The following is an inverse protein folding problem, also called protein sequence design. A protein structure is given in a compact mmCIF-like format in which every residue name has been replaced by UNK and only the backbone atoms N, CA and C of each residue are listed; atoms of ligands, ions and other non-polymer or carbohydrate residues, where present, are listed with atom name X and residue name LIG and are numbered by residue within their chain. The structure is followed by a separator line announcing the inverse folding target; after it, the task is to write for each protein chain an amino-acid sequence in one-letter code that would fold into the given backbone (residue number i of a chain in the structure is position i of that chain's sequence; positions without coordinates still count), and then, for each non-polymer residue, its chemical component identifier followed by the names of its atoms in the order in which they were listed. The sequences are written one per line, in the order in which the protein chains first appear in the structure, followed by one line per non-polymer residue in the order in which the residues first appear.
data_IF_416983713506
#
_entry.id   IF_416983713506
#
_cell.length_a   1.000
_cell.length_b   1.000
_cell.length_c   1.000
_cell.angle_alpha   90.00
_cell.angle_beta   90.00
_cell.angle_gamma   90.00
#
_symmetry.space_group_name_H-M   'P 1'
#
loop_
_entity.id
_entity.type
_entity.pdbx_description
1 polymer ?
#
# COMPACT_ATOMS: atom_id res chain seq x y z
N UNK A 1 -28.09 -60.36 -69.21
CA UNK A 1 -28.11 -61.76 -69.48
C UNK A 1 -27.72 -62.70 -68.82
N UNK A 2 -28.34 -63.81 -68.51
CA UNK A 2 -28.79 -65.39 -68.29
C UNK A 2 -28.09 -65.94 -67.00
N UNK A 3 -29.10 -66.40 -66.37
CA UNK A 3 -29.05 -67.39 -65.49
C UNK A 3 -28.26 -69.00 -66.37
N UNK A 4 -28.04 -70.04 -65.54
CA UNK A 4 -28.96 -70.43 -64.79
C UNK A 4 -28.34 -71.08 -63.36
N UNK A 5 -29.16 -71.52 -62.28
CA UNK A 5 -29.73 -72.69 -62.28
C UNK A 5 -29.31 -73.87 -62.20
N UNK A 6 -28.74 -75.46 -61.30
CA UNK A 6 -29.10 -76.44 -60.91
C UNK A 6 -29.62 -76.70 -59.29
N UNK A 7 -30.27 -77.44 -59.34
CA UNK A 7 -30.73 -78.22 -58.34
C UNK A 7 -29.99 -79.81 -58.00
N UNK A 8 -30.03 -80.21 -57.03
CA UNK A 8 -30.14 -81.80 -56.35
C UNK A 8 -30.22 -81.74 -55.34
N UNK A 9 -31.61 -82.72 -54.92
CA UNK A 9 -32.02 -82.82 -53.76
C UNK A 9 -31.31 -84.17 -53.62
N UNK A 10 -31.66 -84.83 -51.76
CA UNK A 10 -31.80 -86.11 -51.61
C UNK A 10 -31.77 -86.00 -49.81
N UNK A 11 -32.92 -86.25 -49.31
CA UNK A 11 -32.90 -87.48 -48.44
C UNK A 11 -32.44 -87.65 -46.92
N UNK A 12 -33.05 -87.69 -46.21
CA UNK A 12 -33.64 -87.74 -44.47
C UNK A 12 -32.51 -89.34 -44.06
N UNK A 13 -32.27 -89.34 -42.61
CA UNK A 13 -32.90 -89.54 -41.64
C UNK A 13 -32.99 -89.42 -40.60
N UNK A 14 -33.79 -89.38 -39.26
CA UNK A 14 -34.43 -89.37 -38.25
C UNK A 14 -32.97 -89.45 -37.35
N UNK A 15 -32.89 -88.90 -36.25
CA UNK A 15 -32.27 -88.86 -35.01
C UNK A 15 -32.36 -88.15 -33.95
N UNK A 16 -33.23 -88.47 -33.21
CA UNK A 16 -33.84 -88.01 -31.86
C UNK A 16 -32.53 -88.66 -30.66
N UNK A 17 -31.61 -87.12 -30.56
CA UNK A 17 -30.64 -87.19 -29.38
C UNK A 17 -31.48 -86.15 -28.55
N UNK A 18 -32.10 -86.30 -27.19
CA UNK A 18 -32.44 -85.59 -25.70
C UNK A 18 -31.19 -84.89 -25.20
N UNK A 19 -31.24 -83.30 -25.64
CA UNK A 19 -29.88 -82.58 -24.84
C UNK A 19 -30.69 -82.11 -23.42
N UNK A 20 -30.10 -82.85 -22.44
CA UNK A 20 -30.56 -82.00 -21.62
C UNK A 20 -30.00 -80.90 -21.28
N UNK A 21 -30.31 -79.70 -21.40
CA UNK A 21 -30.15 -78.27 -20.77
C UNK A 21 -29.89 -77.89 -19.27
N UNK A 22 -28.45 -78.26 -19.39
CA UNK A 22 -27.99 -77.83 -17.83
C UNK A 22 -27.92 -75.92 -17.89
N UNK A 23 -29.31 -75.77 -17.15
CA UNK A 23 -28.98 -74.03 -17.04
C UNK A 23 -27.77 -73.47 -15.35
N UNK A 24 -26.90 -73.26 -16.23
CA UNK A 24 -25.73 -72.96 -15.57
C UNK A 24 -26.66 -71.48 -14.88
N UNK A 25 -27.23 -71.67 -13.29
CA UNK A 25 -27.57 -70.54 -13.03
C UNK A 25 -26.58 -69.38 -12.79
N UNK A 26 -26.62 -68.24 -13.08
CA UNK A 26 -25.84 -67.17 -13.40
C UNK A 26 -24.91 -66.95 -11.37
N UNK A 27 -23.77 -66.95 -11.44
CA UNK A 27 -23.40 -66.64 -9.85
C UNK A 27 -24.15 -65.30 -9.11
N UNK A 28 -24.36 -65.28 -7.85
CA UNK A 28 -25.45 -63.54 -7.63
C UNK A 28 -24.21 -62.49 -7.88
N UNK A 29 -24.85 -61.50 -8.33
CA UNK A 29 -23.96 -60.65 -9.13
C UNK A 29 -23.52 -59.77 -7.15
N UNK A 30 -22.53 -59.79 -6.90
CA UNK A 30 -21.81 -59.56 -5.24
C UNK A 30 -22.57 -58.57 -5.18
N UNK A 31 -23.57 -57.89 -4.18
CA UNK A 31 -23.98 -56.45 -3.85
C UNK A 31 -22.87 -55.73 -3.95
N UNK A 32 -22.41 -54.41 -4.78
CA UNK A 32 -21.22 -53.48 -4.65
C UNK A 32 -21.09 -53.62 -3.07
N UNK A 33 -19.72 -54.18 -3.02
CA UNK A 33 -18.99 -53.83 -1.28
C UNK A 33 -19.34 -52.06 -1.44
N UNK A 34 -19.71 -51.72 -0.19
CA UNK A 34 -19.39 -50.14 0.09
C UNK A 34 -17.99 -49.75 0.70
N UNK A 35 -17.97 -48.50 -0.16
CA UNK A 35 -16.31 -48.15 -0.28
C UNK A 35 -16.26 -47.56 0.89
N UNK A 36 -15.04 -47.39 1.70
CA UNK A 36 -14.88 -46.69 2.80
C UNK A 36 -14.06 -45.17 2.57
N UNK A 37 -14.72 -44.57 2.48
CA UNK A 37 -14.51 -43.20 2.12
C UNK A 37 -14.30 -41.87 4.02
N UNK A 38 -13.44 -41.35 3.44
CA UNK A 38 -13.06 -40.03 4.51
C UNK A 38 -13.99 -39.25 4.32
N UNK A 39 -14.82 -38.54 5.46
CA UNK A 39 -15.70 -37.54 4.87
C UNK A 39 -15.37 -35.81 6.00
N UNK A 40 -15.79 -35.04 4.97
CA UNK A 40 -16.18 -33.75 5.96
C UNK A 40 -17.17 -32.92 6.15
N UNK A 41 -17.56 -32.65 7.18
CA UNK A 41 -18.92 -32.44 7.56
C UNK A 41 -18.77 -30.35 7.33
N UNK A 42 -19.36 -29.85 5.99
CA UNK A 42 -19.86 -28.64 5.76
C UNK A 42 -19.83 -27.72 6.87
N UNK A 43 -19.11 -27.00 7.32
CA UNK A 43 -19.35 -25.91 8.48
C UNK A 43 -19.55 -24.45 7.84
N UNK A 44 -19.57 -23.42 8.15
CA UNK A 44 -19.96 -21.96 7.71
C UNK A 44 -18.80 -21.99 8.27
N UNK A 45 -17.44 -21.04 7.76
CA UNK A 45 -16.62 -20.01 8.16
C UNK A 45 -16.41 -18.52 7.40
N UNK A 46 -16.12 -17.67 8.16
CA UNK A 46 -16.11 -16.22 7.95
C UNK A 46 -15.32 -16.36 6.68
N UNK A 47 -16.01 -15.74 5.68
CA UNK A 47 -15.29 -15.66 4.05
C UNK A 47 -15.22 -13.74 4.51
N UNK A 48 -14.39 -13.27 4.13
CA UNK A 48 -14.02 -11.84 3.76
C UNK A 48 -14.43 -11.51 2.44
N UNK A 49 -15.19 -10.68 2.23
CA UNK A 49 -15.26 -10.10 0.56
C UNK A 49 -14.64 -8.81 0.55
N UNK A 50 -13.86 -8.94 -0.39
CA UNK A 50 -13.04 -7.86 -0.39
C UNK A 50 -12.93 -7.36 -2.12
N UNK A 51 -12.68 -6.55 -2.63
CA UNK A 51 -12.59 -6.00 -4.15
C UNK A 51 -10.84 -5.63 -3.55
N UNK A 52 -10.11 -5.76 -4.92
CA UNK A 52 -8.45 -5.81 -4.83
C UNK A 52 -7.98 -4.44 -5.50
N UNK A 53 -7.19 -3.14 -4.97
CA UNK A 53 -7.28 -2.42 -5.92
C UNK A 53 -5.42 -2.16 -6.31
N UNK A 54 -4.93 -1.10 -7.21
CA UNK A 54 -3.61 -1.38 -7.09
C UNK A 54 -3.76 0.09 -6.53
N UNK A 55 -2.25 -0.08 -5.40
CA UNK A 55 -2.52 1.27 -4.25
C UNK A 55 -0.69 1.33 -4.77
N UNK A 56 -0.58 2.57 -4.34
CA UNK A 56 0.90 3.24 -3.47
C UNK A 56 1.26 3.16 -2.15
N UNK A 57 2.29 2.63 -1.96
CA UNK A 57 2.59 3.17 -0.69
C UNK A 57 3.73 4.50 -0.80
N UNK A 58 3.02 5.29 0.01
CA UNK A 58 4.05 6.89 0.38
C UNK A 58 4.36 6.82 1.38
N UNK A 59 5.81 7.41 1.77
CA UNK A 59 5.83 8.47 3.04
C UNK A 59 5.28 9.43 3.64
N UNK A 60 4.88 9.44 4.37
CA UNK A 60 4.24 10.50 5.21
C UNK A 60 5.18 11.99 5.04
N UNK A 61 6.23 11.84 5.28
CA UNK A 61 7.14 13.03 5.12
C UNK A 61 8.00 12.71 3.55
N UNK A 62 8.20 12.91 2.70
CA UNK A 62 9.18 13.26 1.65
C UNK A 62 9.23 14.98 1.00
N UNK A 63 10.21 14.72 1.06
CA UNK A 63 10.42 16.52 0.50
C UNK A 63 11.37 16.37 -0.85
N UNK A 64 10.85 17.09 -1.61
CA UNK A 64 11.97 17.18 -3.19
C UNK A 64 12.56 18.75 -2.75
N UNK A 65 13.83 18.47 -2.62
CA UNK A 65 15.06 19.62 -1.78
C UNK A 65 15.18 20.09 -3.13
N UNK A 66 15.17 21.67 -3.07
CA UNK A 66 15.26 22.71 -4.37
C UNK A 66 16.38 23.52 -3.68
N UNK A 67 17.20 24.13 -4.45
CA UNK A 67 17.48 25.51 -3.69
C UNK A 67 16.84 26.85 -3.81
N UNK A 68 17.21 27.31 -2.42
CA UNK A 68 15.95 29.04 -2.68
C UNK A 68 16.95 29.99 -3.24
N UNK A 69 18.30 29.59 -3.81
CA UNK A 69 19.35 30.83 -4.62
C UNK A 69 20.27 30.05 -5.70
N UNK A 70 19.80 30.50 -6.68
CA UNK A 70 21.11 30.53 -7.79
C UNK A 70 21.91 30.47 -7.65
N UNK A 71 23.10 29.29 -8.32
CA UNK A 71 24.43 29.66 -7.95
C UNK A 71 25.04 28.13 -8.82
N UNK A 72 26.48 28.16 -8.60
CA UNK A 72 27.45 27.15 -8.64
C UNK A 72 27.35 26.08 -7.49
N UNK A 73 27.08 25.02 -7.94
CA UNK A 73 27.57 23.73 -6.11
C UNK A 73 29.38 23.46 -6.03
N UNK A 74 29.32 23.79 -5.29
CA UNK A 74 30.67 24.20 -4.55
C UNK A 74 30.83 22.57 -3.97
N UNK A 75 29.96 22.52 -3.29
CA UNK A 75 30.45 20.98 -2.21
C UNK A 75 29.40 20.14 -2.43
N UNK A 76 29.27 18.92 -2.10
CA UNK A 76 28.05 18.02 -1.76
C UNK A 76 28.56 16.78 -1.23
N UNK A 77 28.00 16.77 0.22
CA UNK A 77 28.13 16.42 1.50
C UNK A 77 27.62 14.96 1.59
N UNK A 78 27.02 14.53 0.70
CA UNK A 78 25.82 13.68 0.83
C UNK A 78 25.84 12.32 -0.52
N UNK A 79 25.31 11.55 -0.86
CA UNK A 79 25.56 10.38 -1.40
C UNK A 79 23.97 9.91 -1.89
N UNK A 80 23.42 9.25 -2.92
CA UNK A 80 22.39 8.55 -2.60
C UNK A 80 21.99 7.97 -1.75
N UNK A 81 21.15 7.33 -1.27
CA UNK A 81 20.90 6.38 -0.03
C UNK A 81 21.26 6.72 1.43
N UNK A 82 22.11 7.99 1.79
CA UNK A 82 22.39 8.39 2.99
C UNK A 82 21.58 8.39 3.98
N UNK A 83 21.89 8.10 5.15
CA UNK A 83 21.26 8.50 6.18
C UNK A 83 21.24 10.36 6.82
N UNK A 84 20.30 10.94 6.45
CA UNK A 84 20.81 12.06 7.13
C UNK A 84 19.76 12.82 8.39
N UNK A 85 20.17 13.36 9.51
CA UNK A 85 19.20 14.24 10.12
C UNK A 85 18.78 15.73 9.85
N UNK A 86 17.66 15.93 10.37
CA UNK A 86 17.36 17.67 10.25
C UNK A 86 18.47 18.73 10.83
N UNK A 87 18.27 19.19 9.58
CA UNK A 87 19.34 20.60 9.75
C UNK A 87 20.89 19.90 8.97
N UNK A 88 20.65 18.86 8.97
CA UNK A 88 22.43 18.47 8.34
C UNK A 88 22.15 18.80 6.87
N UNK A 89 23.62 19.67 6.60
CA UNK A 89 24.08 20.58 5.33
C UNK A 89 24.25 19.04 4.54
N UNK A 90 23.44 19.37 3.16
CA UNK A 90 23.57 18.20 2.52
C UNK A 90 24.22 18.62 0.83
N UNK A 91 24.29 20.28 0.78
CA UNK A 91 25.20 20.69 -0.36
C UNK A 91 25.26 22.22 -0.01
N UNK A 92 26.25 22.54 -1.09
CA UNK A 92 26.79 24.04 -0.85
C UNK A 92 26.86 24.71 -2.18
N UNK A 93 25.97 25.77 -2.53
CA UNK A 93 26.61 26.65 -3.22
C UNK A 93 27.38 28.04 -3.06
N UNK A 94 28.01 28.52 -3.57
CA UNK A 94 28.74 29.19 -4.12
C UNK A 94 28.94 30.80 -3.64
N UNK A 95 29.10 30.80 -2.09
CA UNK A 95 28.00 32.26 -1.03
C UNK A 95 28.98 33.12 -1.06
N UNK A 96 30.24 33.17 -1.65
CA UNK A 96 31.03 34.15 -1.73
C UNK A 96 31.06 35.71 -2.01
N UNK A 97 29.77 35.64 -3.29
CA UNK A 97 29.15 36.95 -2.95
C UNK A 97 28.44 37.44 -2.36
N UNK A 98 27.62 36.64 -1.34
CA UNK A 98 26.55 37.20 -0.31
C UNK A 98 27.24 37.15 0.69
N UNK A 99 28.69 36.26 1.06
CA UNK A 99 29.30 36.89 2.14
C UNK A 99 30.19 37.76 2.37
N UNK A 100 30.68 38.34 1.22
CA UNK A 100 30.85 39.77 1.02
C UNK A 100 29.32 40.79 1.03
N UNK A 101 28.55 40.77 1.00
CA UNK A 101 27.12 41.74 1.18
C UNK A 101 26.76 41.29 2.37
N UNK A 102 27.06 40.16 3.30
CA UNK A 102 26.83 40.34 4.84
C UNK A 102 28.09 41.52 5.60
N UNK A 103 29.10 41.12 4.85
CA UNK A 103 30.45 42.00 5.77
C UNK A 103 30.31 43.15 5.22
N UNK A 104 29.59 43.89 4.05
CA UNK A 104 29.67 45.10 3.89
C UNK A 104 28.33 45.82 4.99
N UNK A 105 27.49 44.83 5.09
CA UNK A 105 25.64 45.24 5.66
C UNK A 105 26.82 45.47 7.35
N UNK A 106 27.37 44.51 7.65
CA UNK A 106 27.79 44.36 9.07
C UNK A 106 28.95 45.61 9.47
N UNK A 107 29.50 46.04 8.55
CA UNK A 107 30.09 47.02 8.62
C UNK A 107 29.57 48.25 8.50
N UNK A 108 28.29 48.66 8.29
CA UNK A 108 27.29 49.93 7.86
C UNK A 108 26.54 49.71 9.78
N UNK A 109 26.43 48.51 10.22
CA UNK A 109 25.52 48.57 11.14
C UNK A 109 26.58 48.61 12.58
N UNK A 110 28.18 48.70 12.33
CA UNK A 110 28.87 48.87 12.85
C UNK A 110 29.19 50.56 13.42
N UNK A 111 29.10 51.04 12.05
CA UNK A 111 29.08 52.40 11.80
C UNK A 111 27.97 53.30 12.78
N UNK A 112 26.58 52.74 12.44
CA UNK A 112 25.41 53.22 13.07
C UNK A 112 25.68 53.42 14.24
N UNK A 113 26.11 51.77 14.91
CA UNK A 113 26.08 51.77 16.42
C UNK A 113 26.94 52.41 16.87
N UNK A 114 28.46 53.00 16.72
CA UNK A 114 29.07 54.13 16.96
C UNK A 114 28.90 55.34 17.24
N UNK A 115 27.82 55.86 16.37
CA UNK A 115 26.93 57.13 16.09
C UNK A 115 25.94 56.90 17.08
N UNK A 116 24.88 56.08 17.25
CA UNK A 116 23.87 56.12 18.37
C UNK A 116 24.93 55.82 19.72
N UNK A 117 25.76 55.41 19.83
CA UNK A 117 26.66 55.39 21.13
C UNK A 117 27.23 56.87 21.41
N UNK A 118 27.89 57.41 20.79
CA UNK A 118 28.31 58.72 20.67
C UNK A 118 27.05 59.88 20.84
N UNK A 119 25.60 59.75 20.10
CA UNK A 119 24.40 60.49 20.70
C UNK A 119 23.84 60.07 21.95
N UNK A 120 23.61 58.51 22.10
CA UNK A 120 23.27 58.33 23.37
C UNK A 120 24.10 59.03 24.86
N UNK A 121 25.48 58.69 24.56
CA UNK A 121 26.39 59.49 25.59
C UNK A 121 26.26 60.75 25.86
N UNK A 122 26.06 61.78 24.41
CA UNK A 122 25.42 62.94 24.58
C UNK A 122 24.24 63.51 25.08
N UNK A 123 23.23 63.03 24.67
CA UNK A 123 21.59 62.55 25.45
C UNK A 123 21.91 62.92 26.54
N UNK A 124 22.41 62.14 27.27
CA UNK A 124 22.78 61.82 29.04
C UNK A 124 23.15 63.17 29.55
N UNK A 125 24.70 63.79 28.95
CA UNK A 125 25.26 64.92 29.20
C UNK A 125 24.37 66.13 28.93
N UNK A 126 23.97 66.43 28.05
CA UNK A 126 22.70 66.93 27.65
C UNK A 126 21.77 67.49 29.05
N UNK A 127 21.44 66.66 29.09
CA UNK A 127 20.10 65.92 30.42
C UNK A 127 20.56 66.84 31.84
N UNK A 128 21.83 66.19 31.85
CA UNK A 128 22.85 66.54 32.87
C UNK A 128 23.21 68.26 33.39
N UNK A 129 23.38 68.50 32.19
CA UNK A 129 23.61 70.58 31.99
C UNK A 129 22.12 71.19 32.12
N UNK A 130 21.17 70.40 31.58
CA UNK A 130 20.19 71.12 31.50
C UNK A 130 19.28 70.98 33.07
N UNK A 131 19.31 69.91 33.81
CA UNK A 131 19.27 70.04 35.00
C UNK A 131 19.65 70.79 36.08
N UNK A 132 20.80 71.14 35.80
CA UNK A 132 21.72 72.03 36.24
C UNK A 132 21.72 73.60 36.16
N UNK A 133 20.93 73.59 35.32
CA UNK A 133 20.08 75.00 34.54
C UNK A 133 21.48 75.93 33.57
N UNK A 134 22.33 75.02 33.25
CA UNK A 134 24.20 75.48 32.03
C UNK A 134 23.81 75.03 30.85
N UNK A 135 22.42 74.31 30.63
CA UNK A 135 21.86 74.54 28.90
C UNK A 135 20.57 74.74 28.95
N UNK A 136 20.22 75.16 27.05
CA UNK A 136 18.89 75.70 27.15
C UNK A 136 18.02 74.49 26.86
N UNK A 137 16.67 74.46 26.63
CA UNK A 137 15.30 73.20 26.55
C UNK A 137 15.58 73.02 25.04
N UNK A 138 16.45 73.80 24.17
CA UNK A 138 16.52 73.51 22.71
C UNK A 138 17.44 72.88 22.71
N UNK A 139 18.66 72.59 23.45
CA UNK A 139 19.88 71.97 23.00
C UNK A 139 19.85 70.55 23.52
N UNK A 140 18.62 70.20 24.51
CA UNK A 140 18.59 69.01 25.01
C UNK A 140 17.52 68.57 24.02
N UNK A 141 16.62 68.92 23.51
CA UNK A 141 15.41 68.82 22.50
C UNK A 141 15.92 67.72 21.06
N UNK A 142 17.37 68.98 20.70
CA UNK A 142 17.94 68.74 19.73
C UNK A 142 18.84 67.35 19.85
N UNK A 143 19.42 67.00 21.15
CA UNK A 143 19.99 66.16 21.24
C UNK A 143 19.45 64.52 21.68
N UNK A 144 18.09 64.82 22.16
CA UNK A 144 17.04 64.07 22.29
C UNK A 144 16.85 63.58 20.60
N UNK A 145 15.95 64.54 19.84
CA UNK A 145 16.40 64.25 18.50
C UNK A 145 17.04 63.22 17.92
N UNK A 146 18.50 63.76 18.13
CA UNK A 146 19.69 63.08 17.46
C UNK A 146 19.18 61.61 17.81
N UNK A 147 19.90 61.57 18.96
CA UNK A 147 19.43 60.37 19.80
C UNK A 147 18.65 59.29 19.10
N UNK A 148 17.23 59.58 19.39
CA UNK A 148 15.82 58.75 18.17
C UNK A 148 16.52 58.85 17.06
N UNK A 149 17.19 59.64 16.45
CA UNK A 149 17.15 59.10 14.78
C UNK A 149 18.52 58.15 14.63
N UNK A 150 19.76 58.72 15.71
CA UNK A 150 20.44 57.25 15.64
C UNK A 150 20.25 56.13 15.84
N UNK A 151 19.31 56.14 17.11
CA UNK A 151 18.41 54.73 17.08
C UNK A 151 18.14 53.85 15.99
N UNK A 152 16.84 55.03 15.39
CA UNK A 152 16.04 54.23 14.96
C UNK A 152 17.04 53.99 13.44
N UNK A 153 17.84 54.39 12.98
CA UNK A 153 19.26 54.38 11.47
C UNK A 153 19.89 53.13 12.35
N UNK A 154 20.25 52.89 13.41
CA UNK A 154 21.24 51.48 13.90
C UNK A 154 20.12 50.21 13.91
N UNK A 155 18.67 49.98 14.25
CA UNK A 155 18.05 49.05 14.33
C UNK A 155 17.65 48.94 12.52
N UNK A 156 17.38 49.67 12.02
CA UNK A 156 17.18 49.75 10.64
C UNK A 156 18.29 49.40 9.95
N UNK A 157 19.86 49.32 9.95
CA UNK A 157 20.64 48.32 9.41
C UNK A 157 20.91 46.94 10.24
N UNK A 158 20.35 46.78 11.87
CA UNK A 158 20.71 45.75 11.96
C UNK A 158 19.61 45.00 11.28
N UNK A 159 18.43 45.45 10.81
CA UNK A 159 17.60 44.21 10.68
C UNK A 159 18.64 43.94 8.96
N UNK A 160 18.46 45.18 8.37
CA UNK A 160 19.24 44.70 6.99
C UNK A 160 20.02 43.67 7.29
N UNK A 161 20.86 43.59 8.07
CA UNK A 161 22.17 43.10 8.24
C UNK A 161 21.73 41.19 8.45
N UNK A 162 20.77 41.48 9.36
CA UNK A 162 19.94 40.15 9.85
C UNK A 162 19.49 39.35 8.59
N UNK A 163 18.51 40.13 7.59
CA UNK A 163 18.39 39.87 6.78
C UNK A 163 19.19 39.10 5.54
N UNK A 164 20.55 40.06 5.14
CA UNK A 164 21.45 39.62 4.71
C UNK A 164 22.03 38.03 4.99
N UNK A 165 21.88 38.04 6.45
CA UNK A 165 22.54 36.76 7.07
C UNK A 165 21.46 35.46 6.97
N UNK A 166 20.38 36.03 7.00
CA UNK A 166 19.17 34.56 6.39
C UNK A 166 19.08 34.42 4.96
N UNK A 167 19.52 34.61 4.28
CA UNK A 167 19.89 35.48 2.50
C UNK A 167 21.15 34.28 2.58
N UNK A 168 22.17 34.28 3.74
CA UNK A 168 23.68 33.83 3.21
C UNK A 168 23.00 31.82 3.68
N UNK A 169 22.40 31.95 5.01
CA UNK A 169 21.98 30.30 4.46
C UNK A 169 20.87 29.91 3.98
N UNK A 170 20.69 30.49 2.82
CA UNK A 170 19.97 29.44 1.67
C UNK A 170 20.73 29.17 0.73
N UNK A 171 22.44 29.50 0.93
CA UNK A 171 23.30 28.73 0.32
C UNK A 171 23.85 27.65 0.79
N UNK A 172 23.35 27.21 2.18
CA UNK A 172 23.70 25.48 2.56
C UNK A 172 22.54 24.90 2.59
N UNK A 173 22.35 24.00 1.85
CA UNK A 173 21.20 23.37 1.73
C UNK A 173 20.86 22.37 2.65
N UNK A 174 20.07 22.17 3.62
CA UNK A 174 20.00 21.16 4.60
C UNK A 174 18.82 20.26 4.67
N UNK A 175 18.66 18.95 5.02
CA UNK A 175 17.71 18.11 5.36
C UNK A 175 16.50 18.76 6.30
N UNK A 176 15.41 18.90 5.75
CA UNK A 176 14.20 19.32 6.76
C UNK A 176 13.83 18.48 7.63
N UNK A 177 14.20 17.11 7.61
CA UNK A 177 13.66 16.27 8.50
C UNK A 177 14.52 14.88 8.44
N UNK A 178 14.63 14.02 9.36
CA UNK A 178 15.38 12.70 9.37
C UNK A 178 14.86 11.93 8.42
N UNK A 179 15.66 11.72 7.51
CA UNK A 179 15.60 10.76 6.31
C UNK A 179 16.68 9.66 5.75
N UNK A 180 16.24 9.39 4.42
CA UNK A 180 17.38 8.92 3.73
C UNK A 180 17.19 9.86 2.59
N UNK A 181 18.58 9.71 2.02
CA UNK A 181 18.76 10.80 0.46
C UNK A 181 18.48 9.75 -0.88
N UNK A 182 17.41 10.65 -1.64
CA UNK A 182 17.55 9.98 -2.54
C UNK A 182 18.16 10.10 -3.59
N UNK A 183 18.08 9.77 -5.20
CA UNK A 183 19.11 10.27 -5.95
C UNK A 183 19.55 11.61 -5.86
N UNK A 184 20.62 11.45 -6.49
CA UNK A 184 21.47 13.18 -6.67
C UNK A 184 22.13 13.12 -7.94
N UNK A 185 21.26 13.45 -8.74
CA UNK A 185 21.09 13.84 -10.16
C UNK A 185 22.50 14.63 -10.89
N UNK A 186 23.13 16.02 -9.83
CA UNK A 186 23.50 16.77 -9.63
C UNK A 186 25.20 16.77 -9.54
N UNK A 187 26.11 17.48 -9.40
CA UNK A 187 27.43 17.27 -9.96
C UNK A 187 28.22 18.82 -9.26
N UNK A 188 29.77 18.59 -8.62
CA UNK A 188 30.06 19.40 -8.32
C UNK A 188 30.50 20.90 -9.58
N UNK A 189 30.24 21.83 -9.47
CA UNK A 189 30.58 22.95 -10.23
C UNK A 189 28.63 22.99 -11.31
N UNK A 190 28.37 22.28 -10.90
CA UNK A 190 26.44 22.30 -11.62
C UNK A 190 26.17 23.47 -11.43
N UNK A 191 25.39 24.81 -12.05
CA UNK A 191 24.52 25.80 -11.82
C UNK A 191 23.50 25.34 -11.87
N UNK A 192 23.01 25.43 -10.28
CA UNK A 192 21.39 25.07 -9.83
C UNK A 192 20.37 26.16 -9.84
N UNK A 193 19.45 26.21 -10.08
CA UNK A 193 18.52 27.13 -9.86
C UNK A 193 17.17 26.69 -9.39
N UNK A 194 16.31 27.79 -8.70
CA UNK A 194 15.11 27.08 -7.58
C UNK A 194 14.07 26.04 -7.92
N UNK A 195 14.55 25.90 -10.05
CA UNK A 195 13.65 24.83 -10.59
C UNK A 195 14.58 23.42 -10.45
N UNK A 196 15.62 23.89 -9.93
CA UNK A 196 16.55 22.29 -10.09
C UNK A 196 16.21 21.47 -8.96
N UNK A 197 15.68 20.16 -9.29
CA UNK A 197 15.76 18.92 -8.35
C UNK A 197 17.29 18.42 -8.24
N UNK A 198 17.65 18.41 -6.68
CA UNK A 198 19.05 18.25 -5.94
C UNK A 198 18.92 16.72 -5.52
N UNK A 199 17.67 16.46 -4.79
CA UNK A 199 17.54 15.36 -4.10
C UNK A 199 16.13 15.41 -3.92
N UNK A 200 15.74 14.21 -3.53
CA UNK A 200 14.78 13.74 -2.05
C UNK A 200 14.88 13.60 -1.14
N UNK A 201 14.35 13.74 0.06
CA UNK A 201 14.44 13.22 1.52
C UNK A 201 13.48 12.49 1.93
N UNK A 202 13.22 11.45 2.14
CA UNK A 202 12.47 10.26 2.53
C UNK A 202 12.34 9.33 3.94
N UNK A 203 11.19 10.00 4.65
CA UNK A 203 11.40 9.33 6.41
C UNK A 203 10.81 8.01 5.90
N UNK A 204 11.39 6.72 5.97
CA UNK A 204 10.49 5.49 6.07
C UNK A 204 10.25 5.20 7.17
N UNK A 205 10.38 5.44 7.93
CA UNK A 205 9.52 5.25 9.20
C UNK A 205 7.81 5.76 9.08
N UNK A 206 6.95 6.06 8.31
CA UNK A 206 5.74 5.99 8.53
C UNK A 206 4.92 6.31 7.36
N UNK A 207 4.77 4.86 6.65
CA UNK A 207 4.58 4.33 5.57
C UNK A 207 2.73 4.73 5.67
N UNK A 208 2.58 4.81 4.33
CA UNK A 208 0.84 4.95 4.31
C UNK A 208 0.82 3.87 2.91
N UNK A 209 -0.44 3.38 2.76
CA UNK A 209 -0.88 2.98 1.89
C UNK A 209 -2.20 3.82 1.66
N UNK A 210 -1.65 4.36 -0.37
CA UNK A 210 -2.49 5.08 -0.80
C UNK A 210 -3.83 4.48 -1.83
N UNK A 211 -5.22 4.26 -1.44
CA UNK A 211 -6.17 3.38 -2.10
C UNK A 211 -7.09 4.17 -2.85
N UNK A 212 -7.08 4.28 -4.17
CA UNK A 212 -8.02 4.84 -4.96
C UNK A 212 -9.62 4.33 -5.07
N UNK A 213 -10.62 4.28 -4.51
CA UNK A 213 -11.57 3.61 -4.59
C UNK A 213 -12.99 3.94 -5.18
N UNK A 214 -13.35 3.21 -6.33
CA UNK A 214 -14.38 4.15 -7.08
C UNK A 214 -15.22 4.70 -6.67
N UNK A 215 -16.15 5.99 -7.54
CA UNK A 215 -16.32 6.55 -6.09
C UNK A 215 -18.57 5.55 -6.54
N UNK A 216 -18.13 4.43 -7.25
CA UNK A 216 -19.81 3.68 -6.87
C UNK A 216 -19.39 3.05 -5.51
N UNK A 217 -18.58 2.79 -5.52
CA UNK A 217 -18.43 2.45 -3.89
C UNK A 217 -18.52 3.67 -2.50
N UNK A 218 -18.58 4.79 -3.01
CA UNK A 218 -18.72 5.62 -1.83
C UNK A 218 -19.38 5.98 -0.51
N UNK A 219 -20.62 4.96 -1.05
CA UNK A 219 -21.85 4.89 0.03
C UNK A 219 -20.99 3.83 1.17
N UNK A 220 -20.36 2.70 0.85
CA UNK A 220 -19.82 1.66 1.53
C UNK A 220 -18.28 2.14 2.54
N UNK A 221 -17.15 3.17 1.78
CA UNK A 221 -16.37 3.61 2.54
C UNK A 221 -16.76 4.15 4.06
N UNK A 222 -16.08 4.01 5.08
CA UNK A 222 -16.30 4.21 6.46
C UNK A 222 -14.74 4.01 6.86
N UNK A 223 -14.30 5.01 8.58
CA UNK A 223 -13.07 5.00 8.30
C UNK A 223 -12.89 3.36 9.43
N UNK A 224 -11.95 2.50 9.70
CA UNK A 224 -11.98 1.30 10.54
C UNK A 224 -12.24 0.22 9.30
N UNK A 225 -12.48 0.80 7.95
CA UNK A 225 -12.63 -0.59 6.88
C UNK A 225 -11.18 -1.65 7.06
N UNK A 226 -11.37 -2.47 7.16
CA UNK A 226 -9.95 -3.16 7.36
C UNK A 226 -9.52 -3.41 5.60
N UNK A 227 -8.25 -3.20 5.41
CA UNK A 227 -7.84 -3.27 4.30
C UNK A 227 -6.23 -4.22 4.69
N UNK A 228 -5.70 -5.10 3.31
CA UNK A 228 -4.84 -6.47 3.61
C UNK A 228 -4.34 -5.83 2.24
N UNK A 229 -3.09 -5.47 2.56
CA UNK A 229 -1.74 -5.39 1.89
C UNK A 229 -1.13 -6.23 1.30
N UNK A 230 -1.18 -6.41 0.41
CA UNK A 230 -0.39 -7.72 -0.54
C UNK A 230 0.38 -7.22 -1.36
N UNK A 231 1.75 -8.15 -1.58
CA UNK A 231 3.15 -7.89 -2.87
C UNK A 231 2.29 -8.40 -4.11
N UNK A 232 3.27 -8.28 -5.02
CA UNK A 232 2.40 -9.28 -6.62
C UNK A 232 2.48 -10.67 -6.42
N UNK A 233 2.96 -11.22 -5.27
CA UNK A 233 3.06 -12.55 -5.35
C UNK A 233 2.06 -13.20 -4.03
N UNK A 234 0.98 -12.52 -4.03
CA UNK A 234 -0.15 -12.72 -3.23
C UNK A 234 0.21 -12.78 -1.63
N UNK A 235 1.52 -12.15 -1.50
CA UNK A 235 1.62 -12.68 -0.25
C UNK A 235 1.29 -11.00 0.76
N UNK A 236 0.94 -11.60 2.17
CA UNK A 236 0.00 -10.78 2.90
C UNK A 236 1.45 -10.13 3.76
N UNK A 237 1.95 -8.75 3.37
CA UNK A 237 2.76 -7.54 4.10
C UNK A 237 2.00 -7.35 5.55
N UNK A 238 0.77 -6.83 4.74
CA UNK A 238 0.01 -6.24 6.40
C UNK A 238 -1.33 -6.41 6.32
N UNK A 239 -1.91 -5.83 7.78
CA UNK A 239 -3.68 -5.94 7.47
C UNK A 239 -3.38 -4.69 8.60
N UNK A 240 -3.89 -3.24 7.77
CA UNK A 240 -4.26 -2.23 8.38
C UNK A 240 -5.89 -2.05 8.53
N UNK A 241 -5.73 -0.66 8.66
CA UNK A 241 -7.63 -0.38 8.50
C UNK A 241 -7.75 1.21 7.85
N UNK A 242 -8.48 1.56 7.34
CA UNK A 242 -8.60 3.26 7.02
C UNK A 242 -8.53 4.06 7.94
N UNK A 243 -7.91 4.84 7.91
CA UNK A 243 -7.57 5.75 8.90
C UNK A 243 -8.40 7.37 8.25
N UNK A 244 -7.82 7.76 6.82
CA UNK A 244 -8.28 9.03 6.23
C UNK A 244 -9.29 8.15 5.36
N UNK A 245 -10.13 9.44 4.44
CA UNK A 245 -11.05 9.12 3.40
C UNK A 245 -10.91 10.61 3.27
N UNK A 246 -10.26 10.98 1.66
CA UNK A 246 -10.71 12.63 1.21
C UNK A 246 -12.15 12.75 0.85
N UNK A 247 -12.16 14.05 1.28
CA UNK A 247 -13.62 14.83 1.10
C UNK A 247 -13.94 14.84 -0.10
N UNK A 248 -12.57 14.92 -1.40
CA UNK A 248 -12.91 15.37 -2.64
C UNK A 248 -12.56 13.63 -3.77
N UNK A 249 -13.16 13.80 -4.90
CA UNK A 249 -13.24 12.74 -5.87
C UNK A 249 -11.75 12.83 -6.59
N UNK A 250 -11.09 12.65 -6.63
CA UNK A 250 -9.84 12.70 -8.05
C UNK A 250 -10.38 12.53 -9.16
N UNK A 251 -10.42 13.76 -9.99
CA UNK A 251 -11.00 14.11 -11.35
C UNK A 251 -10.52 13.08 -12.49
N UNK A 252 -8.85 12.43 -12.36
CA UNK A 252 -8.37 12.13 -13.14
C UNK A 252 -8.69 10.44 -13.14
N UNK A 253 -8.72 9.84 -11.74
CA UNK A 253 -8.96 8.38 -11.08
C UNK A 253 -10.37 8.00 -11.22
N UNK A 254 -11.22 9.13 -11.00
CA UNK A 254 -12.96 8.66 -10.76
C UNK A 254 -13.26 8.38 -9.51
N UNK A 255 -12.30 8.14 -7.92
CA UNK A 255 -11.79 7.44 -7.60
C UNK A 255 -11.97 8.38 -6.39
N UNK A 256 -12.16 7.92 -4.72
CA UNK A 256 -12.04 8.52 -3.33
C UNK A 256 -10.46 7.86 -2.85
N UNK A 257 -9.77 9.30 -2.51
CA UNK A 257 -8.32 8.61 -1.79
C UNK A 257 -9.12 8.20 -0.50
N UNK A 258 -8.57 6.93 0.07
CA UNK A 258 -8.52 6.17 0.94
C UNK A 258 -6.68 6.16 1.37
N UNK A 259 -6.48 6.17 2.76
CA UNK A 259 -5.02 6.14 3.22
C UNK A 259 -5.33 5.37 4.60
N UNK A 260 -4.21 4.14 4.63
CA UNK A 260 -4.43 3.89 5.96
C UNK A 260 -2.78 3.18 6.24
N UNK A 261 -2.43 3.33 7.40
CA UNK A 261 -0.73 3.45 8.16
C UNK A 261 -0.75 2.16 7.64
N UNK A 262 0.59 1.71 7.16
CA UNK A 262 1.77 0.73 6.72
C UNK A 262 3.02 0.79 8.12
N UNK A 263 3.13 -0.45 9.14
CA UNK A 263 3.86 -0.42 9.63
C UNK A 263 4.62 -1.94 9.18
N UNK A 264 4.34 -2.40 8.29
CA UNK A 264 5.19 -3.88 8.35
C UNK A 264 6.73 -3.31 7.96
N UNK A 265 7.70 -4.67 7.71
CA UNK A 265 8.98 -4.24 7.95
C UNK A 265 9.53 -3.26 6.50
N UNK A 266 9.89 -2.19 6.95
CA UNK A 266 9.81 -0.74 6.60
C UNK A 266 11.48 -1.01 5.14
N UNK A 267 12.25 -1.89 6.13
CA UNK A 267 13.13 -2.36 5.16
C UNK A 267 12.71 -3.13 3.55
N UNK A 268 11.86 -3.58 3.50
CA UNK A 268 11.00 -4.05 1.96
C UNK A 268 10.06 -3.42 1.23
N UNK A 269 9.26 -2.16 1.93
CA UNK A 269 8.98 -0.97 1.07
C UNK A 269 9.37 0.19 0.74
N UNK A 270 9.15 0.66 0.20
CA UNK A 270 10.03 2.29 -0.35
C UNK A 270 8.29 3.17 -0.94
N UNK A 271 8.99 4.33 -0.49
CA UNK A 271 8.36 5.01 -1.12
C UNK A 271 7.91 5.26 -2.43
N UNK A 272 6.89 5.28 -3.28
CA UNK A 272 5.96 5.03 -4.54
C UNK A 272 6.11 4.04 -4.98
N UNK A 273 6.42 2.42 -4.48
CA UNK A 273 5.71 1.68 -4.28
C UNK A 273 4.21 1.05 -4.69
N UNK A 274 4.27 0.29 -6.06
CA UNK A 274 3.03 -0.21 -6.39
C UNK A 274 2.81 -1.93 -5.73
N UNK A 275 1.92 -1.65 -5.37
CA UNK A 275 1.10 -3.09 -4.30
C UNK A 275 -0.08 -2.73 -4.68
N UNK A 276 -0.61 -4.10 -4.14
CA UNK A 276 -1.95 -4.41 -4.54
C UNK A 276 -2.85 -3.94 -2.76
N UNK A 277 -3.88 -3.90 -2.86
CA UNK A 277 -4.74 -3.50 -1.45
C UNK A 277 -6.13 -4.47 -1.51
N UNK A 278 -6.09 -5.39 -0.45
CA UNK A 278 -7.56 -5.60 -0.72
C UNK A 278 -8.66 -5.16 0.37
N UNK A 279 -9.44 -4.41 -0.05
CA UNK A 279 -10.31 -3.68 0.67
C UNK A 279 -11.52 -4.35 1.34
N UNK A 280 -11.22 -5.06 2.90
CA UNK A 280 -13.02 -6.04 3.00
C UNK A 280 -14.10 -4.84 3.11
N UNK A 281 -14.87 -5.02 2.65
CA UNK A 281 -16.35 -4.35 3.17
C UNK A 281 -17.31 -5.53 3.77
N UNK A 282 -17.20 -6.40 3.65
CA UNK A 282 -18.31 -7.19 4.43
C UNK A 282 -17.38 -8.85 4.69
N UNK A 283 -17.29 -9.16 5.94
CA UNK A 283 -17.04 -10.52 6.55
C UNK A 283 -18.88 -11.59 6.58
N UNK A 284 -18.76 -12.42 5.33
CA UNK A 284 -20.14 -13.13 5.54
C UNK A 284 -19.69 -14.66 6.12
N UNK A 285 -20.63 -15.34 6.74
CA UNK A 285 -20.34 -16.90 7.00
C UNK A 285 -20.70 -17.61 6.13
N UNK A 286 -19.78 -18.32 5.40
CA UNK A 286 -19.88 -19.11 4.68
C UNK A 286 -20.02 -20.41 4.16
N UNK A 287 -20.35 -21.35 3.70
CA UNK A 287 -20.31 -22.92 3.55
C UNK A 287 -18.55 -22.46 3.28
N UNK A 288 -17.85 -23.90 3.72
CA UNK A 288 -16.91 -24.24 3.47
C UNK A 288 -16.45 -25.53 2.98
N UNK A 289 -15.70 -25.97 1.89
CA UNK A 289 -15.71 -27.10 1.44
C UNK A 289 -13.93 -27.56 1.37
N UNK A 290 -13.49 -28.22 1.83
CA UNK A 290 -11.76 -28.77 1.61
C UNK A 290 -11.92 -28.99 0.05
N UNK A 291 -10.57 -28.56 -0.12
CA UNK A 291 -10.10 -28.41 -1.64
C UNK A 291 -10.04 -29.81 -1.68
N UNK A 292 -9.71 -31.03 -1.63
CA UNK A 292 -9.39 -32.05 -1.64
C UNK A 292 -10.81 -32.89 -1.84
N UNK A 293 -12.10 -32.36 -1.54
CA UNK A 293 -12.84 -32.97 -2.25
C UNK A 293 -13.91 -31.99 -3.58
N UNK A 294 -12.92 -31.50 -3.89
CA UNK A 294 -13.52 -30.70 -5.08
C UNK A 294 -13.14 -31.40 -6.54
N UNK A 295 -14.00 -32.10 -7.18
CA UNK A 295 -13.96 -32.51 -8.26
C UNK A 295 -14.25 -31.18 -9.70
N UNK A 296 -13.52 -31.87 -10.63
CA UNK A 296 -13.83 -30.23 -11.76
C UNK A 296 -14.04 -31.70 -13.11
N UNK A 297 -14.84 -31.70 -13.73
CA UNK A 297 -15.25 -32.79 -15.05
C UNK A 297 -16.32 -32.08 -16.07
N UNK A 298 -15.78 -31.77 -17.57
CA UNK A 298 -16.37 -30.95 -18.41
C UNK A 298 -16.71 -29.39 -18.00
N UNK A 299 -16.01 -28.77 -17.30
CA UNK A 299 -16.10 -27.45 -17.00
C UNK A 299 -16.87 -26.95 -15.69
N UNK A 300 -17.44 -28.45 -15.21
CA UNK A 300 -18.48 -28.42 -14.20
C UNK A 300 -18.05 -28.50 -12.75
N UNK A 301 -17.95 -28.28 -11.64
CA UNK A 301 -17.72 -28.48 -10.27
C UNK A 301 -18.56 -29.03 -9.35
N UNK A 302 -17.96 -30.11 -9.18
CA UNK A 302 -18.33 -31.27 -8.45
C UNK A 302 -18.32 -31.44 -6.92
N UNK A 303 -19.36 -31.79 -5.85
CA UNK A 303 -18.59 -32.52 -5.24
C UNK A 303 -19.55 -34.18 -4.27
N UNK A 304 -19.58 -35.36 -4.04
CA UNK A 304 -19.51 -36.01 -3.41
C UNK A 304 -20.25 -36.03 -2.11
N UNK A 305 -21.89 -36.10 -1.79
CA UNK A 305 -22.08 -36.00 -0.83
C UNK A 305 -22.40 -37.43 -0.10
N UNK A 306 -22.15 -37.56 0.78
CA UNK A 306 -22.62 -39.24 1.80
C UNK A 306 -24.08 -38.66 1.94
N UNK A 307 -24.70 -39.34 1.47
CA UNK A 307 -26.68 -39.09 1.67
C UNK A 307 -26.68 -40.44 2.50
N UNK A 308 -27.54 -41.00 3.44
CA UNK A 308 -28.04 -42.02 4.01
C UNK A 308 -29.58 -42.09 3.61
N UNK A 309 -29.39 -43.02 3.07
CA UNK A 309 -31.11 -43.78 3.26
C UNK A 309 -31.14 -44.87 3.20
N UNK A 310 -31.81 -45.46 4.23
CA UNK A 310 -32.31 -46.77 4.71
C UNK A 310 -31.33 -47.10 5.64
N UNK A 311 -30.37 -46.07 6.75
CA UNK A 311 -29.27 -47.10 7.21
C UNK A 311 -28.07 -47.22 6.09
N UNK A 312 -27.76 -46.87 4.97
CA UNK A 312 -26.49 -47.09 4.17
C UNK A 312 -26.71 -45.80 3.50
N UNK A 313 -25.39 -45.64 3.38
CA UNK A 313 -24.59 -44.28 2.80
C UNK A 313 -24.38 -44.74 1.61
N UNK A 314 -24.86 -42.97 0.53
CA UNK A 314 -24.62 -43.40 -0.73
C UNK A 314 -23.74 -41.84 -1.46
N UNK A 315 -23.01 -42.19 -2.36
CA UNK A 315 -22.26 -41.25 -2.86
C UNK A 315 -22.99 -40.35 -3.59
N UNK A 316 -23.50 -39.44 -3.65
CA UNK A 316 -24.68 -38.48 -4.51
C UNK A 316 -23.54 -37.67 -4.74
N UNK A 317 -23.40 -37.23 -6.19
CA UNK A 317 -23.51 -36.20 -7.03
C UNK A 317 -23.73 -35.31 -7.23
N UNK A 318 -23.38 -33.66 -6.58
CA UNK A 318 -24.09 -32.18 -6.25
C UNK A 318 -22.85 -31.36 -7.02
N UNK A 319 -23.39 -30.88 -8.10
CA UNK A 319 -22.70 -29.77 -8.58
C UNK A 319 -22.90 -28.65 -7.53
N UNK A 320 -21.86 -27.67 -7.68
CA UNK A 320 -21.58 -26.48 -7.32
C UNK A 320 -21.02 -25.31 -7.49
N UNK A 321 -21.07 -23.96 -7.06
CA UNK A 321 -20.43 -22.73 -7.43
C UNK A 321 -19.48 -22.48 -6.20
N UNK A 322 -18.10 -22.54 -6.58
CA UNK A 322 -17.41 -22.21 -5.66
C UNK A 322 -16.48 -20.76 -6.57
N UNK A 323 -15.94 -20.15 -4.92
CA UNK A 323 -15.61 -19.01 -4.74
C UNK A 323 -14.12 -18.85 -4.46
N UNK A 324 -13.69 -18.00 -3.55
CA UNK A 324 -11.92 -17.58 -3.52
C UNK A 324 -11.68 -18.47 -2.65
N UNK A 325 -10.51 -18.59 -2.49
CA UNK A 325 -9.85 -20.12 -1.22
C UNK A 325 -9.75 -19.33 0.10
N UNK A 326 -10.24 -20.15 0.50
CA UNK A 326 -9.93 -20.00 2.44
C UNK A 326 -9.27 -20.77 3.04
N UNK A 327 -7.35 -20.30 3.41
CA UNK A 327 -6.88 -21.40 3.81
C UNK A 327 -7.11 -22.58 3.05
N UNK A 328 -7.48 -23.61 3.38
CA UNK A 328 -7.09 -24.72 2.86
C UNK A 328 -8.82 -25.65 2.03
N UNK A 329 -9.29 -24.40 1.78
CA UNK A 329 -11.40 -24.66 1.65
C UNK A 329 -11.75 -23.45 0.46
N UNK A 330 -12.34 -24.36 -0.33
CA UNK A 330 -13.17 -23.39 -1.34
C UNK A 330 -14.37 -22.80 -0.39
N UNK A 331 -14.92 -21.59 -0.73
CA UNK A 331 -15.73 -20.48 0.00
C UNK A 331 -16.77 -21.53 -0.70
N UNK A 332 -18.06 -22.17 -1.12
CA UNK A 332 -19.14 -22.16 -1.54
C UNK A 332 -20.46 -21.18 -1.56
N UNK A 333 -20.55 -21.02 -2.86
CA UNK A 333 -21.64 -19.90 -3.48
C UNK A 333 -22.87 -20.35 -3.23
N UNK A 334 -22.90 -21.92 -3.58
CA UNK A 334 -24.28 -22.65 -3.82
C UNK A 334 -23.98 -23.63 -3.75
N UNK A 335 -24.94 -24.49 -3.61
CA UNK A 335 -25.21 -26.27 -3.94
C UNK A 335 -24.85 -26.98 -2.81
N UNK A 336 -24.24 -26.60 -1.78
CA UNK A 336 -24.09 -26.75 -0.54
C UNK A 336 -24.94 -26.33 0.73
N UNK A 337 -24.81 -26.69 1.95
CA UNK A 337 -25.67 -26.53 3.00
C UNK A 337 -24.88 -26.69 4.36
N UNK A 338 -25.06 -26.35 5.29
CA UNK A 338 -24.24 -26.27 6.47
C UNK A 338 -24.57 -28.02 7.24
N UNK A 339 -23.82 -28.45 7.59
CA UNK A 339 -23.96 -30.12 8.12
C UNK A 339 -24.17 -31.51 6.67
N UNK A 340 -23.95 -31.05 6.19
CA UNK A 340 -23.45 -31.78 4.81
C UNK A 340 -22.36 -32.53 4.59
N UNK A 341 -22.40 -34.06 4.58
CA UNK A 341 -21.15 -34.86 4.36
C UNK A 341 -20.02 -34.63 3.14
N UNK A 342 -19.59 -34.23 3.13
CA UNK A 342 -18.63 -34.21 2.16
C UNK A 342 -17.81 -34.95 1.89
N UNK A 343 -17.36 -36.26 0.99
CA UNK A 343 -16.44 -37.33 0.71
C UNK A 343 -14.90 -36.52 0.51
N UNK A 344 -14.19 -36.87 0.89
CA UNK A 344 -12.77 -36.06 0.87
C UNK A 344 -11.18 -37.41 0.41
N UNK A 345 -11.93 -37.92 0.25
CA UNK A 345 -10.80 -39.48 0.12
C UNK A 345 -11.64 -40.18 -0.97
N UNK A 346 -10.80 -40.85 -2.12
CA UNK A 346 -11.32 -41.99 -3.01
C UNK A 346 -11.92 -41.51 -3.90
N UNK A 347 -12.48 -39.95 -4.15
CA UNK A 347 -13.10 -39.08 -4.74
C UNK A 347 -13.08 -40.09 -6.70
N UNK A 348 -11.89 -40.29 -6.69
CA UNK A 348 -11.65 -40.85 -8.37
C UNK A 348 -12.29 -41.94 -8.66
N UNK A 349 -12.71 -42.64 -7.84
CA UNK A 349 -13.22 -44.20 -7.98
C UNK A 349 -14.61 -43.91 -7.33
N UNK A 350 -15.35 -43.05 -7.63
CA UNK A 350 -16.91 -42.83 -7.48
C UNK A 350 -17.45 -42.50 -8.36
N UNK A 351 -18.63 -43.12 -8.59
CA UNK A 351 -20.13 -42.82 -9.24
C UNK A 351 -21.10 -42.29 -8.40
N UNK A 352 -21.83 -41.84 -9.14
CA UNK A 352 -23.33 -40.79 -9.19
C UNK A 352 -24.03 -42.11 -8.14
N UNK A 353 -24.67 -42.34 -7.14
CA UNK A 353 -25.06 -43.88 -6.33
C UNK A 353 -24.44 -45.04 -6.13
N UNK A 354 -23.00 -44.33 -6.20
CA UNK A 354 -22.04 -45.41 -5.07
C UNK A 354 -22.33 -45.99 -3.82
N UNK A 355 -22.50 -46.89 -3.27
CA UNK A 355 -22.56 -47.23 -1.84
C UNK A 355 -21.37 -46.88 -1.31
N UNK A 356 -21.24 -46.35 -0.11
CA UNK A 356 -19.73 -45.50 0.54
C UNK A 356 -20.41 -46.09 2.32
N UNK A 357 -18.74 -46.09 2.74
CA UNK A 357 -18.62 -46.23 4.53
C UNK A 357 -18.43 -45.21 4.43
N UNK A 358 -18.86 -44.20 5.71
CA UNK A 358 -18.04 -43.06 5.77
C UNK A 358 -17.24 -43.55 7.24
N UNK A 359 -15.90 -43.46 7.12
CA UNK A 359 -15.12 -43.88 8.21
C UNK A 359 -15.26 -42.10 8.96
N UNK A 360 -16.04 -41.56 9.82
CA UNK A 360 -16.27 -40.87 11.21
C UNK A 360 -15.33 -39.70 10.70
#
# INVERSE_FOLDING_TARGET
MRRPTIWIKHCFPLAVLALTACSKQAPPQAAPQAMPVQTATVAASPVPQYDEYVSTIKSRRSATIQPQVDGNLTKIYVHSGDHVHSGQVLMEIDPAKQEATVASSKATEQQKLAVFQYNQIEVERQRKLFEQGVTSRDALDQAEQAYKNSQADYESTTATTQSQRKQLGYYHIAAPFDGIVGDVPVHLGDYVSATTVLTTVDENRDLEVYVYIPAERVTQIRKGLPIVVVDNQENVLERTAIDFISPQVDNGLQGILVKAPVHADLGKLRNLQQIKARVIWTTSSIPVVPVLAVTRLGGQTFVFVATNQGGKYFAKQRPITIGDTVGNDYAVLSGLQNGDKVIVSGIQFLLDGAPVQPLG
#
